data_IF_414309217262
#
_entry.id   IF_414309217262
#
_cell.length_a   1.000
_cell.length_b   1.000
_cell.length_c   1.000
_cell.angle_alpha   90.00
_cell.angle_beta   90.00
_cell.angle_gamma   90.00
#
_symmetry.space_group_name_H-M   'P 1'
#
loop_
_entity.id
_entity.type
_entity.pdbx_description
1 polymer ?
#
# COMPACT_ATOMS: atom_id res chain seq x y z
N UNK A 1 -6.45 -27.89 8.80
CA UNK A 1 -7.62 -28.30 7.88
C UNK A 1 -8.59 -27.30 7.42
N UNK A 2 -8.98 -26.69 6.82
CA UNK A 2 -9.98 -25.40 6.79
C UNK A 2 -10.91 -26.32 6.15
N UNK A 3 -12.42 -26.27 6.61
CA UNK A 3 -13.47 -27.16 6.61
C UNK A 3 -14.19 -26.73 5.16
N UNK A 4 -14.11 -27.19 3.96
CA UNK A 4 -14.62 -26.14 2.68
C UNK A 4 -14.15 -26.14 1.73
N UNK A 5 -13.22 -25.80 1.85
CA UNK A 5 -12.36 -25.11 0.94
C UNK A 5 -13.08 -25.73 -0.89
N UNK A 6 -13.31 -24.70 -1.87
CA UNK A 6 -13.69 -25.43 -2.70
C UNK A 6 -12.42 -25.56 -3.32
N UNK A 7 -10.73 -25.67 -3.46
CA UNK A 7 -10.16 -26.38 -3.89
C UNK A 7 -9.50 -27.72 -3.69
N UNK A 8 -9.02 -28.65 -4.59
CA UNK A 8 -8.27 -29.70 -4.59
C UNK A 8 -7.56 -29.70 -3.17
N UNK A 9 -6.94 -30.13 -2.72
CA UNK A 9 -6.37 -30.25 -1.04
C UNK A 9 -4.82 -30.50 -1.91
N UNK A 10 -4.82 -31.26 -2.67
CA UNK A 10 -3.09 -31.48 -3.62
C UNK A 10 -2.52 -29.97 -3.89
N UNK A 11 -4.08 -29.56 -4.84
CA UNK A 11 -3.19 -28.15 -5.28
C UNK A 11 -3.06 -27.05 -4.49
N UNK A 12 -3.73 -27.09 -3.27
CA UNK A 12 -3.28 -26.17 -2.14
C UNK A 12 -2.00 -26.82 -1.27
N UNK A 13 -2.00 -27.73 -1.25
CA UNK A 13 -0.23 -27.67 -0.76
C UNK A 13 0.57 -27.78 -1.61
N UNK A 14 0.38 -27.84 -2.59
CA UNK A 14 1.79 -27.35 -3.37
C UNK A 14 1.85 -26.02 -3.85
N UNK A 15 0.99 -24.88 -3.26
CA UNK A 15 0.89 -23.66 -3.07
C UNK A 15 1.62 -23.19 -1.73
N UNK A 16 1.39 -24.09 -0.90
CA UNK A 16 2.01 -24.05 0.91
C UNK A 16 3.44 -24.52 0.39
N UNK A 17 3.69 -25.68 -0.19
CA UNK A 17 5.14 -26.07 -0.18
C UNK A 17 6.23 -25.08 0.02
N UNK A 18 6.37 -23.92 -0.86
CA UNK A 18 7.39 -22.91 -1.11
C UNK A 18 7.58 -22.12 0.16
N UNK A 19 6.09 -22.35 1.08
CA UNK A 19 6.22 -21.66 2.36
C UNK A 19 6.74 -22.12 3.57
N UNK A 20 6.49 -23.90 3.47
CA UNK A 20 6.99 -24.36 4.77
C UNK A 20 8.24 -24.77 4.50
N UNK A 21 8.82 -24.88 3.37
CA UNK A 21 10.77 -25.02 3.24
C UNK A 21 11.27 -24.21 3.79
N UNK A 22 11.11 -22.74 4.19
CA UNK A 22 11.38 -21.41 4.99
C UNK A 22 11.79 -21.78 6.47
N UNK A 23 11.17 -22.67 7.04
CA UNK A 23 10.86 -22.62 8.52
C UNK A 23 10.14 -21.62 9.07
N UNK A 24 9.07 -20.90 8.52
CA UNK A 24 8.29 -20.00 9.14
C UNK A 24 7.41 -20.88 9.98
N UNK A 25 6.86 -19.96 10.93
CA UNK A 25 5.69 -20.11 11.79
C UNK A 25 4.71 -19.59 11.75
N UNK A 26 3.88 -20.84 11.37
CA UNK A 26 2.49 -20.90 10.95
C UNK A 26 1.66 -20.38 12.01
N UNK A 27 1.04 -19.36 11.67
CA UNK A 27 -0.15 -18.42 12.44
C UNK A 27 -1.62 -18.13 12.07
N UNK A 28 -2.34 -18.07 12.85
CA UNK A 28 -3.64 -18.13 12.72
C UNK A 28 -4.09 -16.40 13.40
N UNK A 29 -3.54 -15.38 13.21
CA UNK A 29 -4.36 -14.17 13.20
C UNK A 29 -5.55 -13.98 13.62
N UNK A 30 -6.28 -13.03 14.64
CA UNK A 30 -7.70 -12.95 14.38
C UNK A 30 -8.12 -11.96 13.61
N UNK A 31 -9.65 -12.55 13.08
CA UNK A 31 -10.61 -12.18 11.81
C UNK A 31 -10.28 -11.05 12.32
N UNK A 32 -11.33 -10.63 13.18
CA UNK A 32 -11.80 -9.40 13.67
C UNK A 32 -10.73 -8.31 14.40
N UNK A 33 -10.39 -7.05 13.85
CA UNK A 33 -9.47 -5.89 13.62
C UNK A 33 -10.46 -5.07 14.17
N UNK A 34 -9.71 -4.03 14.71
CA UNK A 34 -10.30 -2.51 15.13
C UNK A 34 -9.99 -1.82 14.21
N UNK A 35 -11.45 -1.29 13.72
CA UNK A 35 -11.63 -0.61 12.23
C UNK A 35 -10.83 0.92 12.27
N UNK A 36 -10.38 1.70 13.18
CA UNK A 36 -10.20 2.82 13.66
C UNK A 36 -8.26 2.52 13.10
N UNK A 37 -7.34 1.24 13.46
CA UNK A 37 -6.13 0.90 13.16
C UNK A 37 -6.19 0.74 11.73
N UNK A 38 -7.04 -0.38 10.69
CA UNK A 38 -6.96 -0.62 9.65
C UNK A 38 -7.26 1.01 8.81
N UNK A 39 -8.13 1.79 9.58
CA UNK A 39 -8.25 3.12 8.60
C UNK A 39 -7.21 4.15 8.62
N UNK A 40 -5.81 3.72 9.85
CA UNK A 40 -5.00 4.57 9.72
C UNK A 40 -3.74 4.47 9.09
N UNK A 41 -3.57 2.89 8.75
CA UNK A 41 -2.83 2.22 8.19
C UNK A 41 -2.86 2.43 6.75
N UNK A 42 -3.88 1.71 6.49
CA UNK A 42 -4.39 1.73 4.85
C UNK A 42 -5.18 2.98 4.16
N UNK A 43 -5.71 3.90 4.76
CA UNK A 43 -6.63 4.98 4.67
C UNK A 43 -7.90 4.67 4.65
N UNK A 44 -8.83 6.04 4.51
CA UNK A 44 -10.85 6.30 4.39
C UNK A 44 -10.95 5.50 3.70
N UNK A 45 -9.93 5.62 2.16
CA UNK A 45 -10.68 4.94 1.03
C UNK A 45 -10.78 3.77 0.86
N UNK A 46 -10.13 3.16 1.95
CA UNK A 46 -10.75 1.44 2.10
C UNK A 46 -11.94 1.05 2.78
N UNK A 47 -12.32 2.10 3.23
CA UNK A 47 -13.54 2.00 4.57
C UNK A 47 -14.92 1.38 3.50
N UNK A 48 -15.07 2.25 2.34
CA UNK A 48 -15.95 1.61 1.03
C UNK A 48 -15.68 0.01 0.95
N UNK A 49 -14.62 -0.76 1.24
CA UNK A 49 -14.74 -1.77 1.11
C UNK A 49 -14.72 -2.84 2.31
N UNK A 50 -14.43 -2.50 3.36
CA UNK A 50 -14.50 -3.02 4.50
C UNK A 50 -15.92 -3.74 5.25
N UNK A 51 -15.93 -4.96 5.82
CA UNK A 51 -17.48 -5.35 6.21
C UNK A 51 -17.25 -4.51 7.77
N UNK A 52 -17.85 -3.48 8.52
CA UNK A 52 -18.11 -3.41 9.56
C UNK A 52 -19.10 -4.07 10.21
N UNK A 53 -18.44 -4.49 11.38
CA UNK A 53 -19.29 -4.47 12.52
C UNK A 53 -19.09 -3.72 14.34
N UNK A 54 -20.13 -3.69 14.82
CA UNK A 54 -20.20 -3.45 16.34
C UNK A 54 -19.86 -4.71 17.40
N UNK A 55 -18.58 -4.54 17.92
CA UNK A 55 -18.38 -5.44 19.37
C UNK A 55 -19.48 -5.05 20.00
N UNK A 56 -19.47 -6.48 21.37
CA UNK A 56 -20.16 -6.30 22.10
C UNK A 56 -20.08 -4.91 23.71
N UNK A 57 -19.39 -4.36 23.52
CA UNK A 57 -18.66 -3.13 23.97
C UNK A 57 -18.85 -2.15 22.89
N UNK A 58 -19.81 -1.76 21.97
CA UNK A 58 -19.76 -0.78 21.31
C UNK A 58 -18.32 -0.03 20.63
N UNK A 59 -17.38 -0.75 20.63
CA UNK A 59 -16.41 -0.53 19.52
C UNK A 59 -16.63 -1.10 18.17
N UNK A 60 -16.27 -0.07 17.76
CA UNK A 60 -15.86 -0.71 15.77
C UNK A 60 -15.54 -1.60 15.48
N UNK A 61 -15.39 -2.61 14.60
CA UNK A 61 -14.48 -3.57 14.32
C UNK A 61 -14.65 -3.57 12.73
N UNK A 62 -13.68 -4.62 11.84
CA UNK A 62 -13.99 -5.07 10.77
C UNK A 62 -12.96 -6.14 10.37
N UNK A 63 -14.10 -6.90 9.43
CA UNK A 63 -13.25 -8.40 9.04
C UNK A 63 -11.90 -7.78 8.38
N UNK A 64 -10.88 -8.48 8.68
CA UNK A 64 -9.46 -8.21 8.48
C UNK A 64 -9.69 -8.37 6.43
N UNK A 65 -8.86 -7.25 5.80
CA UNK A 65 -8.90 -7.41 4.51
C UNK A 65 -7.88 -7.90 4.15
N UNK A 66 -6.20 -7.87 5.08
CA UNK A 66 -5.04 -8.83 4.59
C UNK A 66 -5.01 -9.11 5.46
N UNK A 67 -3.43 -9.68 5.77
CA UNK A 67 -2.81 -10.69 6.94
C UNK A 67 -1.67 -9.45 7.31
N UNK A 68 -1.14 -9.16 6.17
CA UNK A 68 0.17 -8.11 7.01
C UNK A 68 -0.31 -7.22 8.30
N UNK A 69 -1.44 -6.79 7.92
CA UNK A 69 -1.61 -6.15 9.48
C UNK A 69 -1.79 -6.52 10.99
N UNK A 70 -2.58 -7.84 10.87
CA UNK A 70 -3.16 -8.68 12.09
C UNK A 70 -1.62 -9.71 12.50
N UNK A 71 -0.76 -9.87 11.46
CA UNK A 71 0.45 -10.64 11.55
C UNK A 71 1.71 -9.55 11.95
N UNK A 72 1.47 -8.49 11.55
CA UNK A 72 2.88 -7.41 12.26
C UNK A 72 2.07 -7.23 13.76
N UNK A 73 0.21 -7.25 14.21
CA UNK A 73 0.80 -6.96 15.11
C UNK A 73 0.64 -8.38 16.35
N UNK A 74 0.71 -8.94 15.70
CA UNK A 74 1.41 -10.49 16.49
C UNK A 74 2.50 -10.69 16.72
N UNK A 75 3.42 -9.54 15.72
CA UNK A 75 4.87 -10.22 15.90
C UNK A 75 5.25 -8.90 17.23
N UNK A 76 4.49 -7.92 16.54
CA UNK A 76 4.80 -6.82 17.89
C UNK A 76 4.50 -7.12 19.15
N UNK A 77 3.51 -7.95 19.57
CA UNK A 77 2.59 -8.37 20.80
C UNK A 77 3.54 -9.60 21.33
N UNK A 78 4.49 -10.43 20.64
CA UNK A 78 5.47 -10.81 21.21
C UNK A 78 6.69 -10.79 21.72
N UNK A 79 6.96 -9.42 21.65
CA UNK A 79 8.55 -8.84 21.68
C UNK A 79 9.29 -9.32 20.99
N UNK A 80 9.64 -10.26 19.96
CA UNK A 80 10.07 -10.89 19.38
C UNK A 80 11.05 -9.55 18.21
N UNK A 81 12.30 -9.75 17.94
CA UNK A 81 13.33 -8.46 17.00
C UNK A 81 13.13 -9.23 16.01
N UNK A 82 12.95 -10.52 15.60
CA UNK A 82 12.90 -11.17 14.29
C UNK A 82 11.55 -12.03 14.51
N UNK A 83 11.23 -12.53 12.88
CA UNK A 83 10.13 -13.63 12.93
C UNK A 83 9.64 -13.81 11.24
N UNK A 84 9.72 -14.91 11.39
CA UNK A 84 9.03 -15.39 9.57
C UNK A 84 7.72 -16.27 10.19
N UNK A 85 6.67 -15.58 9.64
CA UNK A 85 5.16 -15.97 9.99
C UNK A 85 4.44 -16.22 8.53
N UNK A 86 4.19 -17.26 8.18
CA UNK A 86 3.33 -18.44 7.28
C UNK A 86 1.74 -18.51 8.08
N UNK A 87 0.96 -17.67 6.71
CA UNK A 87 -0.22 -17.78 6.96
C UNK A 87 -1.33 -18.71 5.85
N UNK A 88 -2.25 -18.78 6.61
CA UNK A 88 -3.43 -19.60 5.24
C UNK A 88 -4.91 -18.76 6.15
N UNK A 89 -5.70 -18.21 5.13
CA UNK A 89 -6.93 -18.25 5.75
C UNK A 89 -8.05 -17.09 4.58
N UNK A 90 -9.21 -16.75 5.10
CA UNK A 90 -9.73 -15.92 4.09
C UNK A 90 -9.45 -14.39 4.72
N UNK A 91 -9.50 -13.66 3.48
CA UNK A 91 -9.60 -11.92 4.02
C UNK A 91 -11.01 -11.95 3.46
N UNK A 92 -11.48 -10.18 3.67
CA UNK A 92 -12.91 -9.92 3.13
C UNK A 92 -12.89 -8.71 3.16
N UNK A 93 -13.38 -8.72 1.60
CA UNK A 93 -13.90 -7.10 1.00
C UNK A 93 -14.72 -7.07 0.58
N UNK A 94 -15.16 -6.00 0.60
CA UNK A 94 -16.51 -5.42 -0.01
C UNK A 94 -16.14 -5.42 -1.66
N UNK A 95 -16.97 -5.73 -2.52
CA UNK A 95 -16.54 -5.78 -3.85
C UNK A 95 -17.58 -6.06 -4.53
N UNK A 96 -18.05 -5.09 -6.15
CA UNK A 96 -19.42 -5.41 -6.68
C UNK A 96 -18.94 -6.64 -8.13
N UNK A 97 -17.84 -6.46 -8.18
CA UNK A 97 -17.16 -7.97 -9.64
C UNK A 97 -15.96 -8.46 -9.34
N UNK A 98 -16.02 -9.07 -7.65
CA UNK A 98 -14.95 -10.11 -6.80
C UNK A 98 -15.84 -10.52 -5.80
N UNK A 99 -15.20 -11.90 -5.56
CA UNK A 99 -15.52 -12.37 -4.20
C UNK A 99 -15.27 -12.02 -3.13
N UNK A 100 -16.14 -11.51 -2.15
CA UNK A 100 -15.84 -10.89 -0.95
C UNK A 100 -15.19 -12.03 0.17
N UNK A 101 -14.77 -13.02 -0.18
CA UNK A 101 -14.51 -13.91 0.71
C UNK A 101 -12.96 -14.40 -0.38
N UNK A 102 -11.91 -14.45 -0.05
CA UNK A 102 -10.74 -14.31 -0.87
C UNK A 102 -9.86 -15.03 0.16
N UNK A 103 -9.83 -16.49 -0.38
CA UNK A 103 -8.38 -17.41 0.28
C UNK A 103 -6.89 -16.63 -0.01
N UNK A 104 -6.32 -16.54 1.15
CA UNK A 104 -4.73 -16.06 0.99
C UNK A 104 -3.98 -16.94 1.86
N UNK A 105 -2.98 -17.30 0.86
CA UNK A 105 -1.64 -17.81 1.55
C UNK A 105 -0.70 -17.01 1.17
N UNK A 106 0.24 -16.81 2.47
CA UNK A 106 1.40 -15.95 2.31
C UNK A 106 2.60 -16.15 3.40
N UNK A 107 3.41 -15.07 3.83
CA UNK A 107 4.09 -14.89 4.37
C UNK A 107 4.59 -13.41 4.85
N UNK A 108 4.86 -13.45 6.37
CA UNK A 108 5.23 -11.98 6.54
C UNK A 108 6.45 -12.33 7.22
N UNK A 109 7.63 -11.32 7.43
CA UNK A 109 9.16 -11.23 7.70
C UNK A 109 8.77 -10.19 8.53
N UNK A 110 10.22 -10.41 9.68
CA UNK A 110 10.36 -8.86 10.36
C UNK A 110 11.79 -9.50 10.58
N UNK A 111 12.41 -8.14 10.62
CA UNK A 111 13.80 -8.91 11.25
C UNK A 111 14.59 -7.30 11.55
N UNK A 112 15.83 -7.24 12.25
CA UNK A 112 16.91 -6.16 12.24
C UNK A 112 17.50 -6.21 11.22
N UNK A 113 18.05 -4.84 10.70
CA UNK A 113 18.28 -4.59 10.03
C UNK A 113 19.43 -5.40 8.92
N UNK A 114 18.66 -5.92 7.66
CA UNK A 114 19.23 -7.15 6.86
C UNK A 114 19.91 -6.97 5.50
N UNK A 115 20.47 -7.54 4.90
CA UNK A 115 20.55 -6.71 3.20
C UNK A 115 19.01 -6.77 2.58
N UNK A 116 18.72 -5.87 2.46
CA UNK A 116 17.41 -5.43 1.91
C UNK A 116 17.12 -6.03 0.63
N UNK A 117 18.33 -5.88 -0.73
CA UNK A 117 18.07 -6.13 -1.92
C UNK A 117 18.01 -7.60 -2.02
N UNK A 118 18.40 -8.46 -1.22
CA UNK A 118 18.66 -9.78 -0.57
C UNK A 118 17.27 -10.35 -0.41
N UNK A 119 16.68 -9.47 0.45
CA UNK A 119 15.43 -10.22 1.28
C UNK A 119 14.20 -9.63 0.19
N UNK A 120 14.26 -8.85 -0.78
CA UNK A 120 13.31 -8.20 -1.70
C UNK A 120 13.20 -9.99 -2.35
N UNK A 121 14.41 -10.07 -3.36
CA UNK A 121 14.87 -11.18 -4.11
C UNK A 121 14.11 -12.31 -4.09
N UNK A 122 14.40 -12.49 -2.62
CA UNK A 122 14.05 -14.19 -2.31
C UNK A 122 12.49 -13.93 -1.72
N UNK A 123 12.09 -12.68 -1.61
CA UNK A 123 10.49 -12.68 -1.54
C UNK A 123 10.17 -12.98 -2.94
N UNK A 124 10.44 -12.28 -3.39
CA UNK A 124 9.99 -12.28 -4.79
C UNK A 124 9.81 -13.61 -5.88
N UNK A 125 11.13 -14.46 -5.47
CA UNK A 125 10.78 -15.97 -5.51
C UNK A 125 10.29 -16.72 -5.17
N UNK A 126 10.37 -16.60 -3.85
CA UNK A 126 9.30 -17.15 -3.24
C UNK A 126 8.06 -17.63 -3.47
N UNK A 127 7.08 -16.40 -3.56
CA UNK A 127 5.91 -15.79 -4.38
C UNK A 127 5.87 -16.50 -5.31
N UNK A 128 6.76 -16.36 -6.68
CA UNK A 128 6.96 -16.56 -7.60
C UNK A 128 6.85 -17.97 -7.75
N UNK A 129 7.50 -19.05 -7.03
CA UNK A 129 7.14 -20.22 -7.03
C UNK A 129 6.30 -20.59 -6.46
N UNK A 130 5.90 -20.23 -5.70
CA UNK A 130 4.29 -20.41 -5.24
C UNK A 130 3.45 -20.12 -6.08
N UNK A 131 3.07 -19.13 -6.72
CA UNK A 131 2.29 -18.78 -7.80
C UNK A 131 2.56 -20.24 -8.75
N UNK A 132 3.74 -20.23 -9.15
CA UNK A 132 3.86 -21.28 -10.51
C UNK A 132 3.42 -22.43 -9.90
N UNK A 133 3.20 -23.38 -8.91
CA UNK A 133 2.87 -23.81 -7.99
C UNK A 133 1.72 -24.24 -8.14
N UNK A 134 0.45 -23.67 -8.74
CA UNK A 134 -0.82 -23.12 -8.96
C UNK A 134 -1.18 -24.23 -10.00
N UNK A 135 0.19 -24.42 -11.36
CA UNK A 135 -0.10 -24.55 -12.79
C UNK A 135 -0.55 -24.01 -13.85
N UNK A 136 -0.95 -22.72 -13.59
CA UNK A 136 -0.58 -21.33 -14.72
C UNK A 136 0.91 -21.30 -15.57
N UNK A 137 0.11 -20.79 -16.28
CA UNK A 137 1.81 -21.36 -17.47
C UNK A 137 2.09 -19.83 -18.12
N UNK A 138 1.11 -18.88 -17.76
CA UNK A 138 1.03 -17.54 -18.61
C UNK A 138 1.35 -16.32 -17.42
N UNK A 139 2.18 -16.97 -16.71
CA UNK A 139 2.64 -15.71 -15.90
C UNK A 139 3.57 -14.51 -15.84
N UNK A 140 3.24 -13.46 -15.47
CA UNK A 140 4.50 -12.70 -15.85
C UNK A 140 5.03 -11.58 -14.11
N UNK A 141 5.47 -10.85 -14.30
CA UNK A 141 6.16 -9.62 -13.54
C UNK A 141 5.91 -8.51 -13.25
N UNK A 142 5.07 -8.18 -12.03
CA UNK A 142 5.05 -6.87 -12.38
C UNK A 142 5.66 -5.85 -11.75
N UNK A 143 6.35 -5.28 -11.48
CA UNK A 143 7.67 -4.79 -10.22
C UNK A 143 7.33 -3.55 -10.28
N UNK A 144 7.92 -2.53 -8.96
CA UNK A 144 7.34 -1.32 -8.96
C UNK A 144 8.23 -0.86 -7.08
N UNK A 145 8.05 0.46 -7.31
CA UNK A 145 8.65 1.01 -5.77
C UNK A 145 7.69 1.89 -5.15
N UNK A 146 7.15 2.15 -4.27
CA UNK A 146 6.33 3.17 -3.79
C UNK A 146 6.98 4.29 -3.27
N UNK A 147 8.28 4.18 -3.06
CA UNK A 147 9.67 5.29 -2.45
C UNK A 147 9.90 5.91 -3.71
N UNK A 148 9.51 5.35 -4.70
CA UNK A 148 9.97 6.22 -6.16
C UNK A 148 8.99 7.30 -6.62
N UNK A 149 8.28 7.39 -6.65
CA UNK A 149 7.49 9.01 -6.75
C UNK A 149 7.91 10.08 -5.24
N UNK A 150 7.41 9.57 -4.11
CA UNK A 150 7.97 10.58 -3.33
C UNK A 150 9.20 11.17 -3.00
N UNK A 151 10.82 10.51 -3.86
CA UNK A 151 11.68 10.61 -4.02
C UNK A 151 11.42 11.62 -5.38
N UNK A 152 11.27 11.00 -6.47
CA UNK A 152 10.86 12.11 -7.36
C UNK A 152 10.17 13.63 -7.11
N UNK A 153 9.49 13.90 -6.44
CA UNK A 153 8.65 14.42 -6.35
C UNK A 153 9.51 15.58 -5.15
N UNK A 154 10.18 14.83 -4.09
CA UNK A 154 11.39 15.76 -3.93
C UNK A 154 12.24 16.65 -4.41
N UNK A 155 12.49 16.56 -5.91
CA UNK A 155 13.55 17.06 -6.57
C UNK A 155 13.02 18.00 -7.38
N UNK A 156 11.78 18.10 -7.57
CA UNK A 156 11.07 19.09 -8.23
C UNK A 156 10.84 20.68 -7.33
N UNK A 157 11.45 20.95 -6.37
CA UNK A 157 11.50 21.81 -5.74
C UNK A 157 10.39 22.74 -5.64
N UNK A 158 9.15 21.63 -4.86
CA UNK A 158 7.97 22.11 -5.01
C UNK A 158 7.74 22.10 -3.41
N UNK A 159 6.64 23.63 -2.78
CA UNK A 159 6.37 23.66 -1.23
C UNK A 159 6.43 22.28 -1.11
N UNK A 160 6.71 21.99 0.47
CA UNK A 160 6.12 21.22 1.24
C UNK A 160 4.77 20.63 1.46
N UNK A 161 4.26 21.53 1.54
CA UNK A 161 2.38 21.16 1.57
C UNK A 161 1.95 20.53 0.19
N UNK A 162 2.58 21.21 -1.10
CA UNK A 162 1.89 20.88 -2.58
C UNK A 162 2.65 19.32 -2.30
N UNK A 163 3.87 19.10 -2.29
CA UNK A 163 4.70 17.99 -2.36
C UNK A 163 4.24 16.65 -1.25
N UNK A 164 3.89 17.04 -0.56
CA UNK A 164 2.88 16.26 0.51
C UNK A 164 1.56 15.21 -0.01
N UNK A 165 1.05 16.56 -0.47
CA UNK A 165 -0.39 16.28 -1.19
C UNK A 165 -0.22 15.67 -2.23
N UNK A 166 0.62 15.74 -3.28
CA UNK A 166 0.56 15.05 -4.77
C UNK A 166 1.44 13.81 -4.39
N UNK A 167 1.94 13.40 -3.12
CA UNK A 167 2.32 11.49 -2.88
C UNK A 167 1.16 10.82 -2.22
N UNK A 168 0.57 11.99 -1.08
CA UNK A 168 -0.87 11.60 -0.99
C UNK A 168 -1.86 11.25 -1.90
N UNK A 169 -1.93 12.28 -3.18
CA UNK A 169 -2.96 12.01 -4.47
C UNK A 169 -2.58 10.92 -5.12
N UNK A 170 -0.89 9.94 -4.94
CA UNK A 170 -0.62 8.94 -6.36
C UNK A 170 -1.51 7.95 -6.05
N UNK A 171 -2.05 7.24 -4.84
CA UNK A 171 -2.89 6.29 -4.46
C UNK A 171 -4.34 6.27 -5.06
N UNK A 172 -4.74 8.00 -5.78
CA UNK A 172 -5.89 8.10 -6.20
C UNK A 172 -5.86 8.20 -7.39
N UNK A 173 -5.22 8.12 -9.15
CA UNK A 173 -4.82 8.37 -9.56
C UNK A 173 -5.53 9.75 -10.43
N UNK A 174 -6.85 9.38 -10.93
CA UNK A 174 -7.83 10.15 -11.19
C UNK A 174 -7.66 11.74 -10.61
N UNK A 175 -7.59 11.56 -9.08
CA UNK A 175 -6.78 13.01 -8.01
C UNK A 175 -5.96 13.66 -8.93
N UNK A 176 -5.19 12.80 -8.69
CA UNK A 176 -3.66 13.47 -9.53
C UNK A 176 -4.10 14.14 -10.84
N UNK A 177 -4.88 12.98 -11.58
CA UNK A 177 -4.54 13.70 -12.87
C UNK A 177 -5.20 15.19 -12.96
N UNK A 178 -6.40 15.30 -12.24
CA UNK A 178 -7.06 16.20 -12.32
C UNK A 178 -6.22 17.41 -11.83
N UNK A 179 -5.58 17.25 -10.49
CA UNK A 179 -4.33 18.21 -9.69
C UNK A 179 -3.09 18.87 -11.14
N UNK A 180 -2.59 18.08 -11.65
CA UNK A 180 -2.07 18.10 -13.02
C UNK A 180 -2.62 19.11 -13.82
N UNK A 181 -3.97 18.89 -14.44
CA UNK A 181 -4.64 19.43 -15.25
C UNK A 181 -4.63 20.97 -14.88
N UNK A 182 -4.62 21.49 -13.47
CA UNK A 182 -4.50 22.55 -12.56
C UNK A 182 -3.47 23.58 -13.07
N UNK A 183 -3.09 23.79 -14.14
CA UNK A 183 -1.93 25.15 -14.27
C UNK A 183 -2.08 26.37 -14.33
N UNK A 184 -3.70 26.90 -14.12
CA UNK A 184 -3.95 28.25 -13.99
C UNK A 184 -4.45 28.64 -12.64
N UNK A 185 -3.69 28.49 -11.22
CA UNK A 185 -4.25 28.93 -9.63
C UNK A 185 -5.51 28.87 -9.94
N UNK A 186 -6.47 28.49 -10.76
CA UNK A 186 -8.06 28.21 -10.04
C UNK A 186 -8.17 27.42 -9.36
N UNK A 187 -8.46 27.60 -8.16
CA UNK A 187 -9.10 27.10 -6.86
C UNK A 187 -9.99 26.20 -7.09
N UNK A 188 -10.44 24.89 -6.93
CA UNK A 188 -11.07 23.96 -6.48
C UNK A 188 -12.63 25.00 -6.71
N UNK A 189 -13.57 25.05 -7.45
CA UNK A 189 -15.14 25.30 -6.86
C UNK A 189 -15.24 24.52 -5.74
N UNK A 190 -15.84 25.26 -4.42
CA UNK A 190 -15.22 24.85 -3.73
C UNK A 190 -16.65 23.94 -3.31
N UNK A 191 -16.61 22.31 -3.02
CA UNK A 191 -17.16 21.88 -2.00
C UNK A 191 -17.80 22.37 -0.43
N UNK A 192 -18.70 22.80 -0.10
CA UNK A 192 -19.25 23.46 0.98
C UNK A 192 -18.44 23.29 2.20
N UNK A 193 -17.67 22.33 1.92
CA UNK A 193 -16.26 21.82 2.99
C UNK A 193 -15.10 22.85 2.76
N UNK A 194 -15.17 23.53 1.60
CA UNK A 194 -13.98 24.33 1.34
C UNK A 194 -14.04 25.33 2.19
N UNK A 195 -15.55 26.08 2.08
CA UNK A 195 -15.94 27.28 3.22
C UNK A 195 -15.40 27.14 4.35
N UNK A 196 -15.60 26.32 4.96
CA UNK A 196 -15.52 26.02 6.23
C UNK A 196 -13.90 25.58 6.61
N UNK A 197 -13.56 25.40 5.85
CA UNK A 197 -11.88 25.07 5.72
C UNK A 197 -11.02 26.37 5.74
N UNK A 198 -11.36 27.33 5.11
CA UNK A 198 -11.07 28.49 4.60
C UNK A 198 -11.30 29.14 5.70
N UNK A 199 -12.53 29.55 6.30
CA UNK A 199 -12.85 30.02 7.52
C UNK A 199 -11.60 30.10 8.79
N UNK A 200 -11.64 28.50 8.97
CA UNK A 200 -11.21 27.91 10.36
C UNK A 200 -9.42 28.19 9.57
N UNK A 201 -8.94 28.28 8.74
CA UNK A 201 -7.83 28.34 8.71
C UNK A 201 -7.41 29.87 8.23
N UNK A 202 -8.34 30.71 8.67
CA UNK A 202 -8.00 31.99 8.73
C UNK A 202 -7.68 32.50 10.47
N UNK A 203 -8.24 31.26 11.28
CA UNK A 203 -7.73 31.40 12.81
C UNK A 203 -6.80 31.04 13.79
N UNK A 204 -6.24 31.66 14.07
CA UNK A 204 -5.42 30.86 15.22
C UNK A 204 -5.82 29.03 15.74
N UNK A 205 -5.24 27.89 15.95
CA UNK A 205 -5.38 26.90 15.71
C UNK A 205 -6.22 26.74 17.38
N UNK A 206 -6.17 27.43 18.34
CA UNK A 206 -6.68 27.48 19.11
C UNK A 206 -8.39 28.03 19.16
N UNK A 207 -8.49 28.99 18.01
CA UNK A 207 -9.64 29.66 18.21
C UNK A 207 -10.28 29.34 16.87
N UNK A 208 -9.74 28.07 16.24
CA UNK A 208 -10.40 27.19 15.45
C UNK A 208 -11.01 26.08 16.24
N UNK A 209 -10.28 25.53 16.95
CA UNK A 209 -11.11 24.33 17.69
C UNK A 209 -12.50 25.08 18.52
N UNK A 210 -11.86 26.14 19.36
CA UNK A 210 -13.17 26.76 20.19
C UNK A 210 -14.60 26.68 19.10
N UNK A 211 -14.20 27.39 17.85
CA UNK A 211 -15.34 27.75 16.81
C UNK A 211 -16.53 25.99 16.71
N UNK A 212 -15.12 25.53 16.18
CA UNK A 212 -15.76 24.13 15.82
C UNK A 212 -16.33 23.04 17.07
N UNK A 213 -16.39 23.69 18.57
CA UNK A 213 -16.83 22.34 19.17
C UNK A 213 -18.23 23.64 19.42
N UNK A 214 -18.15 25.23 19.62
CA UNK A 214 -19.45 25.86 19.53
C UNK A 214 -20.62 25.44 18.04
N UNK A 215 -19.83 25.45 17.10
CA UNK A 215 -20.88 24.80 16.33
C UNK A 215 -21.25 23.34 16.36
N UNK A 216 -20.78 22.28 17.33
CA UNK A 216 -21.27 21.38 17.16
C UNK A 216 -22.31 21.28 18.48
N UNK A 217 -22.13 21.32 19.51
CA UNK A 217 -23.12 22.49 20.68
C UNK A 217 -24.12 22.75 20.22
N UNK A 218 -24.48 23.54 19.11
CA UNK A 218 -25.12 24.34 18.51
C UNK A 218 -26.11 23.42 17.81
N UNK A 219 -25.14 22.41 16.63
CA UNK A 219 -25.98 21.62 15.79
C UNK A 219 -26.51 20.57 16.87
N UNK A 220 -26.03 20.04 18.19
CA UNK A 220 -26.89 18.98 18.80
C UNK A 220 -25.89 17.54 18.07
N UNK A 221 -24.10 17.32 17.63
CA UNK A 221 -23.69 16.91 17.16
C UNK A 221 -22.71 16.36 18.49
N UNK A 222 -22.58 14.99 18.77
CA UNK A 222 -21.67 14.45 19.47
C UNK A 222 -20.86 13.88 18.15
N UNK A 223 -19.20 13.95 19.04
CA UNK A 223 -17.75 13.60 17.99
C UNK A 223 -18.21 11.86 17.86
N UNK A 224 -18.14 11.46 16.91
CA UNK A 224 -18.24 10.10 17.17
C UNK A 224 -16.98 9.49 16.54
N UNK A 225 -16.33 8.68 17.20
CA UNK A 225 -15.11 8.06 16.58
C UNK A 225 -14.03 8.64 17.33
N UNK A 226 -13.87 9.35 18.51
CA UNK A 226 -12.84 9.48 19.47
C UNK A 226 -11.43 10.44 19.25
N UNK A 227 -11.82 11.37 17.62
CA UNK A 227 -11.29 12.40 17.56
C UNK A 227 -11.73 13.67 18.62
N UNK A 228 -10.48 14.15 18.36
CA UNK A 228 -11.33 15.64 19.64
C UNK A 228 -11.27 17.26 18.31
N UNK A 229 -12.34 17.85 19.07
CA UNK A 229 -12.07 18.96 17.91
C UNK A 229 -10.66 19.58 17.32
N UNK A 230 -9.78 20.00 18.38
CA UNK A 230 -8.39 19.75 17.63
C UNK A 230 -8.02 19.60 16.78
N UNK A 231 -8.16 18.09 16.72
CA UNK A 231 -7.22 16.96 15.68
C UNK A 231 -8.14 17.73 14.35
N UNK A 232 -9.50 17.73 14.26
CA UNK A 232 -10.53 18.08 13.28
C UNK A 232 -10.14 19.14 12.76
N UNK A 233 -9.82 19.99 13.70
CA UNK A 233 -9.39 21.63 13.39
C UNK A 233 -8.32 21.90 12.50
N UNK A 234 -6.99 21.00 13.40
CA UNK A 234 -5.55 21.29 12.67
C UNK A 234 -6.01 20.63 11.01
N UNK A 235 -6.88 19.25 11.05
CA UNK A 235 -7.07 18.85 9.57
C UNK A 235 -7.53 19.53 8.35
N UNK A 236 -8.83 20.49 9.02
CA UNK A 236 -9.47 21.52 8.28
C UNK A 236 -8.21 22.91 8.07
N UNK A 237 -7.79 23.25 9.03
CA UNK A 237 -6.44 24.26 8.42
C UNK A 237 -5.35 23.63 7.30
N UNK A 238 -5.04 22.37 7.49
CA UNK A 238 -4.14 22.05 6.51
C UNK A 238 -4.75 21.74 5.66
N UNK A 239 -5.73 21.27 5.45
CA UNK A 239 -6.41 21.70 4.15
C UNK A 239 -6.74 22.67 3.59
N UNK A 240 -6.97 23.88 4.22
CA UNK A 240 -7.17 25.11 4.14
C UNK A 240 -5.78 25.46 3.20
N UNK A 241 -4.31 25.00 3.97
CA UNK A 241 -3.42 25.73 3.46
C UNK A 241 -2.87 24.73 2.15
N UNK A 242 -3.22 23.62 2.27
CA UNK A 242 -3.48 23.18 1.05
C UNK A 242 -3.68 23.48 0.04
N UNK A 243 -4.77 24.56 -0.17
CA UNK A 243 -5.54 25.05 -1.25
C UNK A 243 -5.00 26.45 -1.57
N UNK A 244 -4.20 26.94 -0.77
CA UNK A 244 -3.86 27.82 -1.05
C UNK A 244 -1.85 27.64 -1.30
N UNK A 245 -1.80 26.58 -1.55
CA UNK A 245 -0.61 25.90 -2.38
C UNK A 245 -0.46 26.51 -3.75
N UNK A 246 0.90 27.27 -4.11
CA UNK A 246 0.79 27.21 -5.43
C UNK A 246 0.53 26.34 -6.33
N UNK A 247 -0.48 26.70 -7.92
CA UNK A 247 0.06 25.80 -8.52
C UNK A 247 1.21 25.08 -8.98
N UNK A 248 0.87 23.84 -9.65
CA UNK A 248 2.36 23.29 -10.28
C UNK A 248 2.62 24.18 -11.49
N UNK A 249 3.59 24.06 -12.14
CA UNK A 249 4.10 25.32 -13.21
C UNK A 249 3.87 24.03 -14.26
N UNK A 250 3.38 24.16 -15.24
CA UNK A 250 3.16 23.05 -16.68
C UNK A 250 4.74 22.41 -16.42
N UNK A 251 5.68 22.89 -16.38
CA UNK A 251 7.26 21.99 -16.35
C UNK A 251 6.91 20.75 -15.50
N UNK A 252 6.80 21.36 -13.95
CA UNK A 252 6.52 20.48 -12.54
C UNK A 252 5.38 19.44 -13.48
N UNK A 253 4.24 19.64 -14.03
CA UNK A 253 3.43 18.77 -14.14
C UNK A 253 3.47 17.61 -15.46
N UNK A 254 4.02 18.17 -16.20
CA UNK A 254 4.69 17.84 -17.14
C UNK A 254 5.62 16.04 -16.96
N UNK A 255 6.43 17.10 -15.92
CA UNK A 255 7.68 15.86 -15.00
C UNK A 255 7.32 15.02 -14.04
N UNK A 256 6.27 15.17 -13.98
CA UNK A 256 5.07 14.50 -12.86
C UNK A 256 4.45 13.44 -13.89
N UNK A 257 3.65 14.23 -15.36
CA UNK A 257 3.15 12.87 -15.73
C UNK A 257 4.22 11.75 -17.07
N UNK A 258 5.21 12.61 -17.08
CA UNK A 258 6.64 11.84 -17.87
C UNK A 258 6.74 10.34 -16.46
N UNK A 259 7.02 10.98 -15.61
CA UNK A 259 7.16 9.99 -14.48
C UNK A 259 5.57 8.93 -14.40
N UNK A 260 5.03 9.12 -14.28
CA UNK A 260 3.62 7.91 -14.30
C UNK A 260 3.29 7.65 -15.49
N UNK A 261 3.79 7.60 -16.66
CA UNK A 261 4.02 7.13 -17.79
C UNK A 261 4.73 6.00 -17.92
N UNK A 262 5.87 6.24 -17.14
CA UNK A 262 7.16 4.90 -16.80
C UNK A 262 6.33 3.79 -16.70
N UNK A 263 6.22 2.86 -17.93
CA UNK A 263 5.96 1.25 -17.96
C UNK A 263 6.70 1.04 -19.37
N UNK A 264 7.42 -0.78 -18.43
CA UNK A 264 8.88 -0.64 -19.84
C UNK A 264 9.10 -2.38 -18.88
N UNK A 265 10.08 -2.55 -19.62
CA UNK A 265 11.08 -3.89 -19.42
C UNK A 265 11.64 -3.12 -17.86
N UNK A 266 12.50 -3.60 -16.55
CA UNK A 266 12.14 -3.41 -15.97
C UNK A 266 13.85 -2.35 -16.28
N UNK A 267 15.27 -2.98 -16.71
CA UNK A 267 16.21 -1.65 -16.51
C UNK A 267 16.04 -0.51 -17.65
N UNK A 268 15.30 -1.01 -18.92
CA UNK A 268 14.69 0.49 -19.65
C UNK A 268 13.90 1.76 -19.04
N UNK A 269 13.08 0.86 -18.04
CA UNK A 269 12.08 1.52 -16.93
C UNK A 269 13.52 2.48 -15.95
N UNK A 270 14.00 1.89 -15.16
CA UNK A 270 15.10 2.41 -14.54
C UNK A 270 16.06 3.39 -15.28
N UNK A 271 16.58 3.62 -16.47
CA UNK A 271 16.88 4.44 -17.35
C UNK A 271 16.19 5.81 -17.94
N UNK A 272 14.72 4.86 -18.12
CA UNK A 272 13.94 6.52 -17.77
C UNK A 272 13.61 7.41 -16.92
N UNK A 273 13.45 6.93 -15.85
CA UNK A 273 13.67 7.21 -14.14
C UNK A 273 14.80 7.72 -14.01
N UNK A 274 16.02 7.44 -14.36
CA UNK A 274 17.58 8.22 -14.11
C UNK A 274 17.22 9.57 -14.89
N UNK A 275 16.88 9.85 -16.35
CA UNK A 275 16.92 10.67 -17.35
C UNK A 275 15.96 11.60 -16.73
N UNK A 276 14.85 11.42 -15.90
CA UNK A 276 14.04 12.38 -15.59
C UNK A 276 14.45 13.72 -14.65
N UNK A 277 15.73 12.90 -13.66
CA UNK A 277 15.95 13.55 -12.84
C UNK A 277 17.84 13.59 -12.56
N UNK A 278 18.62 13.52 -13.47
CA UNK A 278 20.19 13.32 -13.75
C UNK A 278 20.93 13.87 -12.96
N UNK A 279 20.42 15.04 -11.84
CA UNK A 279 21.56 15.18 -10.64
C UNK A 279 20.64 14.86 -9.45
N UNK A 280 19.61 14.36 -9.13
CA UNK A 280 19.13 13.92 -8.24
C UNK A 280 19.66 13.13 -7.31
N UNK A 281 21.06 12.90 -6.42
CA UNK A 281 21.24 12.08 -5.83
C UNK A 281 20.63 10.91 -5.11
N UNK A 282 19.39 11.11 -3.97
CA UNK A 282 18.24 10.51 -3.43
C UNK A 282 17.74 9.59 -4.49
N UNK A 283 17.40 10.01 -5.55
CA UNK A 283 16.83 9.18 -6.91
C UNK A 283 17.24 8.02 -7.12
N UNK A 284 19.34 8.66 -7.93
CA UNK A 284 20.18 7.71 -8.41
C UNK A 284 20.28 6.96 -7.50
N UNK A 285 20.46 6.86 -6.18
CA UNK A 285 20.63 5.85 -5.04
C UNK A 285 19.53 4.77 -5.10
N UNK A 286 18.30 5.27 -5.06
CA UNK A 286 17.26 3.97 -5.28
C UNK A 286 17.07 3.67 -6.56
N UNK A 287 17.60 3.77 -7.65
CA UNK A 287 17.94 3.50 -8.85
C UNK A 287 19.05 2.67 -9.34
N UNK A 288 19.99 2.70 -8.43
CA UNK A 288 21.57 2.04 -8.10
C UNK A 288 21.31 0.61 -7.18
N UNK A 289 19.94 0.87 -6.38
CA UNK A 289 19.57 -0.46 -5.26
C UNK A 289 18.64 -0.92 -6.30
N UNK A 290 18.01 -0.23 -7.69
CA UNK A 290 17.26 -1.55 -8.40
C UNK A 290 17.66 -2.34 -9.20
N UNK A 291 18.82 -1.93 -9.54
CA UNK A 291 19.35 -2.69 -10.87
C UNK A 291 20.47 -3.40 -10.02
N UNK A 292 21.00 -3.09 -8.72
CA UNK A 292 21.53 -4.49 -7.88
C UNK A 292 20.18 -5.27 -7.51
N UNK A 293 18.90 -5.15 -7.36
CA UNK A 293 17.87 -5.99 -6.94
C UNK A 293 17.12 -6.73 -8.06
N UNK A 294 17.71 -6.37 -9.28
CA UNK A 294 17.64 -7.00 -10.83
C UNK A 294 18.40 -8.33 -11.12
N UNK A 295 19.74 -7.82 -10.31
CA UNK A 295 20.83 -8.68 -11.02
C UNK A 295 20.86 -10.00 -9.62
N UNK A 296 20.00 -9.56 -8.63
CA UNK A 296 19.73 -10.95 -7.45
C UNK A 296 18.32 -11.89 -8.21
N UNK A 297 17.23 -10.94 -8.97
CA UNK A 297 16.51 -11.54 -9.02
C UNK A 297 16.17 -12.38 -10.50
N UNK A 298 17.43 -11.47 -11.50
CA UNK A 298 17.98 -12.62 -12.80
C UNK A 298 18.87 -13.68 -12.13
N UNK A 299 19.55 -13.98 -11.27
CA UNK A 299 19.85 -15.22 -10.20
C UNK A 299 19.05 -15.93 -10.21
N UNK A 300 17.42 -16.04 -9.72
CA UNK A 300 16.82 -16.87 -9.44
C UNK A 300 15.47 -17.24 -9.80
N UNK A 301 14.65 -18.11 -9.99
CA UNK A 301 13.80 -18.49 -10.74
C UNK A 301 12.87 -17.83 -10.97
N UNK A 302 13.04 -16.82 -10.33
CA UNK A 302 11.85 -15.77 -11.05
C UNK A 302 12.59 -14.76 -12.12
N UNK A 303 13.78 -14.95 -12.48
CA UNK A 303 14.62 -14.05 -13.00
C UNK A 303 14.21 -13.93 -14.87
N UNK A 304 13.65 -15.82 -14.90
CA UNK A 304 13.11 -16.03 -16.21
C UNK A 304 11.66 -15.79 -16.41
N UNK A 305 11.38 -14.93 -15.90
CA UNK A 305 9.53 -14.53 -15.81
C UNK A 305 9.61 -13.62 -16.81
N UNK A 306 8.33 -13.11 -17.74
CA UNK A 306 8.33 -12.04 -18.32
C UNK A 306 8.21 -10.87 -17.41
N UNK A 307 8.86 -9.81 -17.31
CA UNK A 307 8.57 -8.65 -16.05
C UNK A 307 8.62 -7.25 -17.03
N UNK A 308 7.77 -6.37 -15.96
CA UNK A 308 7.30 -4.83 -16.52
C UNK A 308 7.26 -4.40 -15.50
N UNK A 309 8.17 -3.19 -15.05
CA UNK A 309 8.50 -1.95 -14.63
C UNK A 309 7.59 -0.91 -14.50
N UNK A 310 6.80 -0.43 -13.23
CA UNK A 310 5.82 0.43 -13.30
C UNK A 310 6.11 1.51 -12.34
N UNK A 311 6.73 2.63 -12.86
CA UNK A 311 6.81 3.59 -12.00
C UNK A 311 6.55 4.54 -10.73
N UNK A 312 4.63 3.91 -11.22
CA UNK A 312 3.76 4.54 -10.45
C UNK A 312 2.77 3.28 -9.89
N UNK A 313 3.71 2.37 -9.07
CA UNK A 313 2.73 0.80 -8.70
C UNK A 313 1.03 1.32 -8.30
N UNK A 314 0.41 0.22 -8.36
CA UNK A 314 -0.67 0.15 -8.00
C UNK A 314 -0.83 -0.79 -6.99
N UNK A 315 -1.71 -0.14 -5.76
CA UNK A 315 -1.69 -0.61 -4.30
C UNK A 315 -2.97 -0.37 -3.82
N UNK A 316 -3.57 -1.61 -3.19
CA UNK A 316 -4.74 -1.45 -2.39
C UNK A 316 -4.30 -0.91 -1.01
N UNK A 317 -3.16 -0.99 -0.42
CA UNK A 317 -2.80 -0.46 0.75
C UNK A 317 -1.33 0.21 0.74
N UNK A 318 -1.85 1.57 1.47
CA UNK A 318 -1.00 2.55 1.86
C UNK A 318 0.40 2.68 2.64
N UNK A 319 0.77 1.11 3.22
CA UNK A 319 1.59 1.46 3.72
C UNK A 319 2.90 0.61 3.24
N UNK A 320 3.28 0.37 2.03
CA UNK A 320 4.27 -0.20 0.92
C UNK A 320 4.85 1.34 1.37
N UNK A 321 6.45 1.46 1.56
CA UNK A 321 7.05 2.21 1.38
C UNK A 321 8.48 2.18 0.44
N UNK A 322 8.80 0.74 0.06
CA UNK A 322 9.50 -0.22 -0.73
C UNK A 322 9.11 -0.50 -1.98
N UNK A 323 9.91 -1.71 -1.67
CA UNK A 323 9.57 -2.78 -3.14
C UNK A 323 7.93 -3.00 -3.24
N UNK A 324 6.93 -2.99 -4.30
CA UNK A 324 5.78 -3.71 -4.28
C UNK A 324 6.08 -4.49 -5.37
N UNK A 325 5.55 -5.83 -5.98
CA UNK A 325 5.25 -7.07 -7.06
C UNK A 325 4.04 -7.18 -7.12
N UNK A 326 3.74 -7.72 -8.26
CA UNK A 326 2.39 -8.88 -8.24
C UNK A 326 2.72 -9.87 -9.77
N UNK A 327 2.62 -11.04 -9.54
CA UNK A 327 2.38 -12.01 -10.34
C UNK A 327 1.03 -11.73 -10.96
N UNK A 328 1.06 -11.70 -12.16
CA UNK A 328 -0.12 -11.27 -13.13
C UNK A 328 -0.30 -12.68 -14.37
N UNK A 329 -1.84 -12.91 -14.81
CA UNK A 329 -2.06 -14.07 -15.57
C UNK A 329 -2.33 -13.24 -16.58
N UNK A 330 -1.78 -13.21 -18.10
CA UNK A 330 -2.54 -12.95 -19.24
C UNK A 330 -4.44 -13.24 -19.06
N UNK A 331 -4.10 -14.43 -18.91
CA UNK A 331 -6.09 -14.64 -19.28
C UNK A 331 -6.93 -14.06 -18.02
N UNK A 332 -6.32 -13.71 -16.57
CA UNK A 332 -7.23 -12.83 -15.89
C UNK A 332 -6.99 -11.70 -16.16
N UNK A 333 -5.97 -11.06 -16.82
CA UNK A 333 -6.09 -9.42 -17.33
C UNK A 333 -5.39 -8.79 -16.17
N UNK A 334 -4.58 -7.40 -16.35
CA UNK A 334 -3.97 -6.71 -15.16
C UNK A 334 -4.64 -6.25 -14.44
N UNK A 335 -5.46 -6.66 -13.73
CA UNK A 335 -6.55 -5.57 -11.96
C UNK A 335 -6.74 -6.85 -11.52
N UNK A 336 -5.99 -8.41 -11.79
CA UNK A 336 -6.70 -9.19 -10.92
C UNK A 336 -5.28 -9.92 -10.64
N UNK A 337 -4.00 -9.77 -9.72
CA UNK A 337 -3.17 -10.37 -9.84
C UNK A 337 -3.52 -12.13 -9.16
N UNK A 338 -2.47 -12.29 -9.34
CA UNK A 338 -2.34 -13.90 -9.04
C UNK A 338 -1.72 -14.05 -7.76
N UNK A 339 -0.45 -13.38 -7.25
CA UNK A 339 0.27 -13.18 -6.47
C UNK A 339 0.81 -11.56 -6.29
N UNK A 340 0.70 -11.44 -4.67
CA UNK A 340 1.49 -10.15 -4.50
C UNK A 340 2.01 -9.95 -3.41
N UNK A 341 3.09 -8.87 -3.44
CA UNK A 341 4.09 -8.41 -2.16
C UNK A 341 4.77 -7.50 -1.92
N UNK A 342 5.29 -7.22 -1.11
CA UNK A 342 6.07 -5.94 -1.19
C UNK A 342 6.62 -6.08 0.69
N UNK A 343 7.27 -4.40 0.53
CA UNK A 343 8.19 -3.90 1.78
C UNK A 343 7.47 -2.80 2.05
N UNK A 344 7.21 -3.09 3.72
CA UNK A 344 6.44 -2.07 4.42
C UNK A 344 7.42 -1.79 6.07
N UNK A 345 8.37 -1.16 5.92
CA UNK A 345 9.52 -1.14 6.72
C UNK A 345 8.63 -0.18 7.91
N UNK A 346 7.90 0.70 7.37
CA UNK A 346 7.28 1.93 8.49
C UNK A 346 6.31 0.93 9.16
N UNK A 347 5.96 0.46 8.91
CA UNK A 347 4.29 -0.28 9.41
C UNK A 347 4.61 -0.72 10.53
N UNK A 348 5.86 -1.87 10.94
CA UNK A 348 5.75 -1.70 12.82
C UNK A 348 6.04 -0.41 13.53
N UNK A 349 6.79 0.68 12.86
CA UNK A 349 6.63 1.66 13.90
C UNK A 349 5.22 2.46 14.06
N UNK A 350 4.47 2.67 12.92
CA UNK A 350 3.11 3.00 12.98
C UNK A 350 1.98 2.53 14.03
N UNK A 351 2.52 1.27 13.69
CA UNK A 351 1.67 -0.26 14.71
C UNK A 351 1.86 0.24 16.11
N UNK A 352 2.90 0.36 16.56
CA UNK A 352 3.30 0.38 17.97
C UNK A 352 3.59 2.16 19.08
N UNK A 353 3.38 3.01 17.97
CA UNK A 353 3.01 4.46 18.02
C UNK A 353 4.10 4.92 18.64
N UNK A 354 5.24 4.16 18.82
CA UNK A 354 6.66 4.13 19.54
C UNK A 354 7.68 5.30 18.61
N UNK A 355 7.82 5.56 16.98
CA UNK A 355 8.75 5.43 16.24
C UNK A 355 9.69 4.65 16.13
N UNK A 356 9.83 3.69 17.07
CA UNK A 356 11.25 3.43 17.39
C UNK A 356 11.55 1.71 16.67
N UNK A 357 10.75 1.53 16.16
CA UNK A 357 10.79 0.29 15.63
C UNK A 357 11.92 0.00 14.00
N UNK A 358 12.67 -0.01 14.47
CA UNK A 358 13.89 0.06 13.14
C UNK A 358 13.77 -1.44 12.87
N UNK A 359 13.26 -1.82 11.79
CA UNK A 359 13.51 -2.87 10.92
C UNK A 359 13.52 -3.34 9.68
N UNK A 360 13.66 -4.35 9.13
CA UNK A 360 13.00 -4.61 7.82
C UNK A 360 11.61 -5.78 7.75
N UNK A 361 10.67 -5.31 7.14
CA UNK A 361 9.19 -5.80 7.23
C UNK A 361 8.98 -5.72 5.84
N UNK A 362 8.66 -6.88 5.36
CA UNK A 362 8.03 -7.60 4.35
C UNK A 362 7.37 -8.86 3.65
N UNK A 363 6.68 -8.57 3.13
CA UNK A 363 5.94 -10.24 2.89
C UNK A 363 4.77 -10.22 1.37
N UNK A 364 4.64 -11.38 1.13
CA UNK A 364 3.16 -11.14 -0.13
C UNK A 364 2.57 -12.55 0.14
N UNK A 365 1.80 -12.70 -1.14
CA UNK A 365 0.81 -13.66 -0.87
C UNK A 365 0.23 -14.19 -2.40
N UNK A 366 -0.31 -15.17 -2.20
CA UNK A 366 -0.86 -15.87 -3.41
C UNK A 366 -2.11 -16.44 -3.00
N UNK A 367 -2.98 -16.20 -4.47
CA UNK A 367 -4.34 -16.11 -4.34
C UNK A 367 -4.68 -17.69 -4.40
N UNK A 368 -5.55 -18.32 -3.64
CA UNK A 368 -5.20 -19.91 -4.75
C UNK A 368 -6.81 -20.07 -5.64
N UNK A 369 -7.68 -19.04 -5.44
CA UNK A 369 -8.72 -18.78 -6.42
C UNK A 369 -8.12 -18.31 -7.68
N UNK A 370 -6.83 -17.55 -7.72
CA UNK A 370 -6.38 -17.07 -9.49
C UNK A 370 -5.04 -18.09 -10.01
N UNK A 371 -4.36 -18.45 -8.76
CA UNK A 371 -3.05 -19.19 -9.04
C UNK A 371 -3.51 -20.58 -9.37
N UNK A 372 -4.55 -20.94 -8.65
CA UNK A 372 -5.00 -22.61 -9.56
C UNK A 372 -5.65 -22.25 -10.81
N UNK A 373 -4.68 -23.05 -11.83
CA UNK A 373 -5.04 -23.38 -13.40
C UNK A 373 -6.66 -24.06 -13.23
N UNK A 374 -7.76 -23.93 -13.84
CA UNK A 374 -8.75 -24.83 -14.27
C UNK A 374 -8.62 -25.57 -15.13
N UNK A 375 -8.92 -26.83 -14.66
CA UNK A 375 -8.08 -28.32 -15.43
C UNK A 375 -9.29 -28.03 -16.94
N UNK A 376 -8.62 -27.70 -17.64
CA UNK A 376 -10.03 -27.42 -19.12
C UNK A 376 -10.46 -28.65 -18.86
N UNK A 377 -11.69 -28.73 -19.02
CA UNK A 377 -12.95 -29.97 -19.12
C UNK A 377 -13.02 -30.46 -20.54
#
# INVERSE_FOLDING_TARGET
MTPGSPFPEARLEALRAPFRVTGATWVQPPVLQPLSLVLDLAGEALRSRLFVLQAAGGEEVCLRPDFTTPVARLHLASGATAGDYAYEGLVFRASADEPEEVLQVGIERFAPDTDRIEADANLIDLIWRAAVAGGRGDLSLRLGDAGLFPTFVDTLGLNPVLASRLVRMAARPSRLAAELDRTDGSVPVADTDDVIARRLGALPPGEAAALLEEIWALAGITPVGGRSAAEISGRLVRRAEAARAPALSPAQADAIRAFLAIRDAPRPALDQLARLAPGATALQARLSDWNRRLDRIDAVAAGAAPAIFEAAPRGDFAYYDGLVFEVLSTALGPDRPVAAGGRYDGLPARLSGSGAAKGSALGGMVLPGRAIAETGS
#
